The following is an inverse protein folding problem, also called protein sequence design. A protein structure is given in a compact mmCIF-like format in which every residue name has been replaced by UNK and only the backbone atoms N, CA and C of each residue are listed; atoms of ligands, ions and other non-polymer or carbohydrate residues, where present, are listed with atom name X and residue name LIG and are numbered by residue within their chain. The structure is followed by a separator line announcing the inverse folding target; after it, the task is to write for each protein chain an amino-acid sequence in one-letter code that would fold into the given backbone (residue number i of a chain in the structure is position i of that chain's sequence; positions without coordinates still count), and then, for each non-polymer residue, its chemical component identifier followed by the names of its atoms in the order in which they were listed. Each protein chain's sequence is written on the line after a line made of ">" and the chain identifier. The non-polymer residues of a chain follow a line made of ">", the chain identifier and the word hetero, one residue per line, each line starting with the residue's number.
data_IF_239712059855
#
_entry.id   IF_239712059855
#
_cell.length_a   1.000
_cell.length_b   1.000
_cell.length_c   1.000
_cell.angle_alpha   90.00
_cell.angle_beta   90.00
_cell.angle_gamma   90.00
#
_symmetry.space_group_name_H-M   'P 1'
#
loop_
_entity.id
_entity.type
_entity.pdbx_description
1 polymer ?
#
# COMPACT_ATOMS: atom_id res chain seq x y z
N UNK A 1 -8.67 23.63 -22.55
CA UNK A 1 -7.37 22.48 -22.93
C UNK A 1 -7.51 21.64 -21.58
N UNK A 2 -8.18 20.60 -21.96
CA UNK A 2 -7.76 19.44 -20.93
C UNK A 2 -6.78 18.78 -21.02
N UNK A 3 -6.39 18.54 -20.26
CA UNK A 3 -4.94 17.98 -20.44
C UNK A 3 -5.02 16.57 -20.24
N UNK A 4 -4.89 15.47 -20.79
CA UNK A 4 -4.56 14.30 -20.97
C UNK A 4 -3.20 14.05 -19.88
N UNK A 5 -3.19 14.15 -18.58
CA UNK A 5 -1.56 14.62 -17.80
C UNK A 5 -1.60 13.19 -16.99
N UNK A 6 -0.82 12.42 -17.14
CA UNK A 6 -0.32 11.45 -16.29
C UNK A 6 0.60 11.82 -15.35
N UNK A 7 0.15 11.14 -13.97
CA UNK A 7 1.11 11.30 -12.98
C UNK A 7 2.41 10.14 -12.81
N UNK A 8 3.29 10.36 -12.40
CA UNK A 8 4.42 9.01 -11.83
C UNK A 8 4.38 8.86 -10.34
N UNK A 9 4.56 7.94 -9.91
CA UNK A 9 4.43 7.79 -8.62
C UNK A 9 5.38 6.53 -8.84
N UNK A 10 6.83 6.89 -8.24
CA UNK A 10 7.84 5.83 -8.33
C UNK A 10 9.41 6.79 -7.65
N UNK A 11 9.24 7.41 -6.64
CA UNK A 11 10.34 7.89 -6.36
C UNK A 11 10.14 9.24 -6.79
N UNK A 12 9.48 9.84 -5.45
CA UNK A 12 8.71 11.55 -5.26
C UNK A 12 9.41 11.95 -6.69
N UNK A 13 8.86 12.32 -7.83
CA UNK A 13 8.83 13.33 -9.09
C UNK A 13 7.52 14.05 -9.52
N UNK A 14 6.87 14.69 -9.06
CA UNK A 14 5.40 15.31 -10.10
C UNK A 14 5.93 15.92 -11.37
N UNK A 15 6.22 15.02 -12.37
CA UNK A 15 6.18 15.70 -13.76
C UNK A 15 4.99 16.35 -14.72
N UNK A 16 5.00 16.70 -15.31
CA UNK A 16 4.01 16.58 -16.36
C UNK A 16 4.72 16.17 -17.61
N UNK A 17 3.79 15.55 -18.45
CA UNK A 17 4.40 15.00 -19.76
C UNK A 17 5.15 16.01 -20.47
N UNK A 18 6.93 15.84 -20.20
CA UNK A 18 7.32 17.13 -20.68
C UNK A 18 8.89 16.85 -20.10
N UNK A 19 9.40 16.64 -19.12
CA UNK A 19 10.30 17.28 -17.84
C UNK A 19 10.29 15.84 -17.45
N UNK A 20 11.35 14.95 -17.84
CA UNK A 20 12.23 13.87 -17.36
C UNK A 20 13.44 14.62 -16.49
N UNK A 21 12.99 15.25 -15.48
CA UNK A 21 14.07 15.47 -14.46
C UNK A 21 14.61 14.38 -13.17
N UNK A 22 15.50 13.45 -14.05
CA UNK A 22 16.71 12.41 -13.73
C UNK A 22 17.40 12.75 -12.07
N UNK A 23 16.97 13.10 -11.24
CA UNK A 23 17.54 12.94 -9.70
C UNK A 23 18.20 11.94 -9.55
N UNK A 24 19.43 11.80 -8.86
CA UNK A 24 20.25 11.15 -8.38
C UNK A 24 19.58 10.12 -7.47
N UNK A 25 19.79 8.78 -7.19
CA UNK A 25 18.05 7.50 -7.25
C UNK A 25 18.98 7.45 -5.83
N UNK A 26 18.21 7.56 -4.39
CA UNK A 26 17.87 7.29 -3.21
C UNK A 26 17.16 5.82 -3.31
N UNK A 27 17.75 5.28 -2.17
CA UNK A 27 16.95 3.85 -1.81
C UNK A 27 15.65 4.06 -1.65
N UNK A 28 14.26 3.10 -2.50
CA UNK A 28 13.40 3.76 -2.58
C UNK A 28 12.79 3.42 -0.91
N UNK A 29 12.00 4.75 -0.42
CA UNK A 29 11.91 5.00 1.07
C UNK A 29 10.90 3.97 1.60
N UNK A 30 10.19 3.87 0.73
CA UNK A 30 8.75 2.88 0.36
C UNK A 30 9.26 1.08 1.04
N UNK A 31 10.24 0.55 0.17
CA UNK A 31 10.42 -1.04 0.80
C UNK A 31 11.48 -0.84 1.98
N UNK A 32 12.37 0.56 2.29
CA UNK A 32 12.89 0.41 3.70
C UNK A 32 12.00 0.65 5.05
N UNK A 33 10.75 0.71 4.30
CA UNK A 33 9.23 1.26 5.45
C UNK A 33 8.88 -0.26 5.57
N UNK A 34 8.79 -0.85 4.71
CA UNK A 34 7.98 -1.94 4.73
C UNK A 34 9.13 -3.07 5.15
N UNK A 35 10.54 -2.64 5.06
CA UNK A 35 11.46 -4.39 5.22
C UNK A 35 11.63 -3.53 6.60
N UNK A 36 11.92 -2.49 7.10
CA UNK A 36 12.37 -1.81 8.22
C UNK A 36 11.02 -2.85 9.30
N UNK A 37 9.91 -2.42 8.97
CA UNK A 37 8.84 -2.59 10.14
C UNK A 37 8.45 -4.19 10.14
N UNK A 38 8.69 -4.81 8.65
CA UNK A 38 8.46 -6.33 8.53
C UNK A 38 9.92 -6.67 10.05
N UNK A 39 11.29 -6.21 9.62
CA UNK A 39 11.97 -6.77 10.61
C UNK A 39 12.05 -6.29 11.99
N UNK A 40 11.14 -5.46 12.67
CA UNK A 40 10.58 -4.79 13.98
C UNK A 40 9.44 -6.10 14.35
N UNK A 41 8.71 -6.45 13.47
CA UNK A 41 7.56 -7.29 14.07
C UNK A 41 7.20 -9.10 13.58
N UNK A 42 7.84 -8.99 12.55
CA UNK A 42 8.40 -10.57 12.71
C UNK A 42 9.91 -11.20 12.53
N UNK A 43 10.06 -12.54 12.00
CA UNK A 43 11.48 -12.77 12.08
C UNK A 43 12.02 -12.69 10.68
N UNK A 44 11.44 -12.44 9.64
CA UNK A 44 11.93 -12.07 8.30
C UNK A 44 13.60 -10.78 8.39
N UNK A 45 14.36 -11.10 8.05
CA UNK A 45 15.80 -10.23 7.98
C UNK A 45 15.59 -9.69 6.94
N UNK A 46 15.25 -10.30 5.98
CA UNK A 46 15.28 -9.68 4.34
C UNK A 46 14.34 -9.63 3.55
N UNK A 47 14.57 -8.86 2.21
CA UNK A 47 13.02 -8.37 1.95
C UNK A 47 12.40 -9.79 1.03
N UNK A 48 13.34 -10.44 0.38
CA UNK A 48 12.50 -11.76 -0.21
C UNK A 48 11.60 -12.72 0.60
N UNK A 49 12.39 -13.29 2.19
CA UNK A 49 11.81 -13.61 3.78
C UNK A 49 10.31 -12.68 3.77
N UNK A 50 10.29 -11.13 4.15
CA UNK A 50 9.23 -10.75 4.35
C UNK A 50 8.12 -10.66 3.09
N UNK A 51 8.55 -10.42 2.06
CA UNK A 51 7.53 -11.51 0.62
C UNK A 51 7.21 -12.43 0.97
N UNK A 52 8.04 -13.62 1.05
CA UNK A 52 7.30 -14.87 1.48
C UNK A 52 6.37 -15.35 2.38
N UNK A 53 6.58 -14.23 3.56
CA UNK A 53 5.72 -14.73 4.23
C UNK A 53 4.22 -13.85 4.09
N UNK A 54 4.32 -12.87 3.28
CA UNK A 54 3.17 -12.34 2.42
C UNK A 54 2.23 -12.75 2.30
N UNK A 55 2.96 -14.02 0.87
CA UNK A 55 2.44 -14.91 0.16
C UNK A 55 1.18 -15.70 1.24
N UNK A 56 1.39 -16.28 2.01
CA UNK A 56 0.86 -16.96 3.00
C UNK A 56 -0.54 -16.08 4.25
N UNK A 57 0.12 -15.13 4.30
CA UNK A 57 -0.46 -14.12 5.09
C UNK A 57 -1.81 -13.72 4.83
N UNK A 58 -2.74 -13.21 5.83
CA UNK A 58 -4.33 -12.43 5.45
C UNK A 58 -4.78 -11.91 6.20
N UNK A 59 -4.97 -10.75 5.46
CA UNK A 59 -5.04 -9.01 6.04
C UNK A 59 -6.09 -9.09 7.43
N UNK A 60 -7.20 -9.80 6.65
CA UNK A 60 -8.75 -9.97 6.86
C UNK A 60 -8.25 -9.90 8.90
N UNK A 61 -7.13 -10.98 8.90
CA UNK A 61 -6.86 -11.00 10.18
C UNK A 61 -6.33 -9.94 11.25
N UNK A 62 -5.88 -8.83 10.47
CA UNK A 62 -5.41 -8.32 11.56
C UNK A 62 -6.03 -6.78 11.27
N UNK A 63 -6.54 -6.34 9.86
CA UNK A 63 -7.16 -5.13 9.73
C UNK A 63 -8.83 -5.58 9.69
N UNK A 64 -9.10 -3.90 10.29
CA UNK A 64 -10.40 -3.81 10.45
C UNK A 64 -11.32 -3.66 9.18
N UNK A 65 -11.95 -4.32 8.77
CA UNK A 65 -13.05 -4.48 7.05
C UNK A 65 -14.16 -3.04 7.91
N UNK A 66 -14.88 -2.85 6.70
CA UNK A 66 -16.07 -2.15 6.89
C UNK A 66 -16.98 -2.79 7.18
N UNK A 67 -17.18 -3.99 7.19
CA UNK A 67 -17.91 -5.10 7.33
C UNK A 67 -17.93 -5.25 9.06
N UNK A 68 -16.84 -5.05 9.53
CA UNK A 68 -16.45 -5.22 10.51
C UNK A 68 -17.12 -4.20 11.79
N UNK A 69 -17.09 -2.81 11.17
CA UNK A 69 -17.78 -2.06 11.85
C UNK A 69 -19.40 -1.79 11.32
N UNK A 70 -19.81 -2.30 10.28
CA UNK A 70 -21.21 -1.85 9.87
C UNK A 70 -21.88 -3.24 9.75
N UNK A 71 -21.48 -4.50 10.40
CA UNK A 71 -22.05 -5.52 9.52
C UNK A 71 -22.18 -6.31 8.50
N UNK A 72 -21.83 -5.52 7.58
CA UNK A 72 -21.86 -5.95 6.35
C UNK A 72 -21.36 -4.27 5.22
N UNK A 73 -21.81 -4.11 4.17
CA UNK A 73 -21.20 -3.50 2.84
C UNK A 73 -22.18 -1.81 3.77
N UNK A 74 -21.49 -0.86 3.59
CA UNK A 74 -21.93 0.50 3.41
C UNK A 74 -22.45 0.83 2.62
N UNK A 75 -23.62 0.57 2.39
CA UNK A 75 -24.64 1.27 1.22
C UNK A 75 -24.72 2.89 0.89
N UNK A 76 -24.74 3.36 1.81
CA UNK A 76 -24.95 5.02 1.78
C UNK A 76 -23.88 5.47 0.74
N UNK A 77 -22.67 5.46 0.97
CA UNK A 77 -21.33 5.51 0.48
C UNK A 77 -20.98 4.69 -0.63
N UNK A 78 -21.09 3.30 -0.78
CA UNK A 78 -21.29 2.79 -1.53
C UNK A 78 -19.61 1.94 -1.74
N UNK A 79 -19.70 1.99 -0.13
CA UNK A 79 -18.01 0.84 -0.16
C UNK A 79 -18.65 0.12 0.38
N UNK A 80 -17.62 -1.20 0.36
CA UNK A 80 -17.80 -2.75 -0.10
C UNK A 80 -17.66 -3.09 1.42
N UNK A 81 -17.63 -3.89 2.10
CA UNK A 81 -18.06 -4.63 3.30
C UNK A 81 -16.41 -5.34 3.33
N UNK A 82 -15.79 -5.87 2.41
CA UNK A 82 -14.41 -6.40 2.18
C UNK A 82 -13.37 -5.15 2.33
N UNK A 83 -13.63 -3.81 1.91
CA UNK A 83 -13.12 -2.73 1.88
C UNK A 83 -11.96 -2.49 3.22
N UNK A 84 -10.71 -2.16 3.09
CA UNK A 84 -10.02 -1.91 4.91
C UNK A 84 -10.73 -0.93 5.01
N UNK A 85 -11.38 -0.67 5.98
CA UNK A 85 -11.48 0.61 7.14
C UNK A 85 -10.65 1.21 8.17
N UNK A 86 -9.87 -0.04 8.44
CA UNK A 86 -8.45 0.60 9.18
C UNK A 86 -7.42 -0.25 9.57
N UNK A 87 -6.65 0.04 8.81
CA UNK A 87 -4.82 -0.82 8.79
C UNK A 87 -4.92 -1.26 10.48
N UNK A 88 -4.54 -2.42 10.73
CA UNK A 88 -4.15 -3.22 11.50
C UNK A 88 -5.35 -3.07 13.17
N UNK A 89 -6.50 -2.32 12.71
CA UNK A 89 -7.51 -2.16 13.76
C UNK A 89 -7.97 -3.24 14.50
N UNK A 90 -7.77 -4.50 14.20
CA UNK A 90 -8.17 -5.56 15.44
C UNK A 90 -7.00 -5.51 16.13
N UNK A 91 -5.83 -5.42 16.10
CA UNK A 91 -4.78 -5.25 16.98
C UNK A 91 -5.04 -4.63 17.82
N UNK A 92 -6.20 -3.94 17.90
CA UNK A 92 -6.80 -2.97 19.06
C UNK A 92 -7.82 -3.69 20.12
N UNK A 93 -8.23 -4.94 19.53
CA UNK A 93 -9.32 -5.32 20.54
C UNK A 93 -8.37 -7.00 20.66
N UNK A 94 -7.62 -7.24 19.43
CA UNK A 94 -6.72 -8.82 19.88
C UNK A 94 -5.35 -8.50 20.47
N UNK A 95 -5.04 -9.96 21.28
CA UNK A 95 -3.66 -9.43 22.03
C UNK A 95 -2.50 -9.96 20.61
N UNK A 96 -1.42 -9.06 20.44
CA UNK A 96 -0.67 -8.60 19.04
C UNK A 96 0.04 -10.17 18.99
N UNK A 97 0.21 -10.66 20.38
CA UNK A 97 0.77 -11.97 20.49
C UNK A 97 -0.13 -13.63 19.68
N UNK A 98 -1.14 -13.14 19.39
CA UNK A 98 -2.22 -14.27 18.69
C UNK A 98 -2.64 -14.08 17.71
N UNK A 99 -1.79 -12.97 16.81
CA UNK A 99 -1.54 -12.77 15.54
C UNK A 99 -0.36 -13.88 14.50
N UNK A 100 -0.54 -14.16 13.53
CA UNK A 100 0.82 -14.92 12.64
C UNK A 100 1.81 -13.79 12.12
N UNK A 101 2.66 -14.02 12.04
CA UNK A 101 3.92 -13.43 11.37
C UNK A 101 3.17 -12.97 9.98
N UNK A 102 2.91 -14.09 9.14
CA UNK A 102 2.62 -13.58 7.70
C UNK A 102 1.55 -12.88 7.85
N UNK A 103 0.48 -12.89 8.71
CA UNK A 103 -0.66 -12.46 8.28
C UNK A 103 -0.43 -10.55 9.08
N UNK A 104 0.76 -10.32 9.96
CA UNK A 104 1.52 -9.38 9.84
C UNK A 104 2.28 -8.60 8.79
N UNK A 105 3.05 -9.38 8.49
CA UNK A 105 3.82 -8.49 7.35
C UNK A 105 2.68 -8.40 6.07
N UNK A 106 1.61 -9.65 5.36
CA UNK A 106 0.64 -9.10 4.13
C UNK A 106 -0.07 -7.37 4.87
N UNK A 107 -0.52 -7.45 5.85
CA UNK A 107 -1.19 -6.12 6.49
C UNK A 107 -0.20 -5.10 6.19
N UNK A 108 1.01 -4.76 6.57
CA UNK A 108 2.40 -4.12 6.03
C UNK A 108 2.09 -3.45 4.55
N UNK A 109 2.67 -4.50 3.82
CA UNK A 109 2.78 -4.38 2.74
C UNK A 109 1.80 -3.80 1.96
N UNK A 110 0.41 -4.11 2.46
CA UNK A 110 -0.87 -3.51 2.21
C UNK A 110 -1.04 -2.36 2.52
N UNK A 111 -0.82 -2.01 3.57
CA UNK A 111 -0.57 -0.61 4.14
C UNK A 111 0.38 0.49 3.62
N UNK A 112 1.41 -0.43 3.45
CA UNK A 112 2.18 0.81 3.06
C UNK A 112 1.83 0.85 1.25
N UNK A 113 1.11 -0.15 0.73
CA UNK A 113 1.00 -0.07 -1.09
C UNK A 113 -0.04 1.10 -1.09
N UNK A 114 -1.37 0.99 -0.32
CA UNK A 114 -2.29 1.32 -0.43
C UNK A 114 -2.33 3.20 -0.39
N UNK A 115 -1.40 3.53 1.03
CA UNK A 115 -0.92 4.50 1.45
C UNK A 115 -0.30 5.23 0.16
N UNK A 116 0.79 4.56 -0.66
CA UNK A 116 0.90 5.63 -1.61
C UNK A 116 0.07 5.58 -2.58
N UNK A 117 -0.72 4.72 -3.15
CA UNK A 117 -1.88 4.55 -3.96
C UNK A 117 -2.59 5.62 -3.75
N UNK A 118 -3.16 6.04 -2.58
CA UNK A 118 -4.32 7.15 -2.15
C UNK A 118 -3.55 8.47 -2.55
N UNK A 119 -2.10 8.81 -2.21
CA UNK A 119 -1.21 9.39 -1.84
C UNK A 119 -1.26 10.15 -3.36
N UNK A 120 -0.82 9.04 -4.52
CA UNK A 120 -0.66 9.28 -5.80
C UNK A 120 -1.87 9.91 -6.41
N UNK A 121 -3.08 9.15 -6.27
CA UNK A 121 -4.59 9.78 -6.22
C UNK A 121 -4.88 10.58 -5.89
N UNK A 122 -4.79 10.92 -4.72
CA UNK A 122 -4.87 12.67 -4.29
C UNK A 122 -4.41 13.38 -4.55
N UNK A 123 -3.00 13.72 -5.02
CA UNK A 123 -2.23 14.38 -5.91
C UNK A 123 -2.49 14.82 -7.52
N UNK A 124 -3.04 13.53 -8.22
CA UNK A 124 -3.40 13.36 -9.41
C UNK A 124 -4.94 14.35 -9.56
N UNK A 125 -5.81 14.34 -8.52
CA UNK A 125 -6.88 15.10 -8.47
C UNK A 125 -6.31 16.45 -8.44
N UNK A 126 -5.74 16.89 -7.58
CA UNK A 126 -5.22 17.99 -7.07
C UNK A 126 -4.43 18.74 -8.48
N UNK A 127 -3.90 18.03 -9.39
CA UNK A 127 -2.92 18.59 -10.11
C UNK A 127 -4.19 18.51 -11.98
N UNK A 128 -5.36 18.04 -11.79
CA UNK A 128 -5.74 17.97 -12.73
C UNK A 128 -5.78 16.71 -13.76
N UNK A 129 -4.83 16.16 -13.40
CA UNK A 129 -4.77 14.74 -14.06
C UNK A 129 -5.53 13.93 -13.97
N UNK A 130 -6.50 13.82 -14.88
CA UNK A 130 -7.64 13.02 -15.59
C UNK A 130 -7.11 11.45 -16.24
N UNK A 131 -5.78 11.60 -16.89
CA UNK A 131 -5.32 10.11 -17.80
C UNK A 131 -5.17 9.39 -16.46
N UNK A 132 -4.81 9.60 -15.52
CA UNK A 132 -4.23 8.20 -14.70
C UNK A 132 -2.57 8.39 -13.96
N UNK A 133 -2.66 7.59 -13.21
CA UNK A 133 -1.12 7.36 -12.47
C UNK A 133 -0.69 6.13 -12.57
N UNK A 134 1.18 6.19 -12.71
CA UNK A 134 1.36 5.18 -13.11
C UNK A 134 2.65 5.10 -12.28
N UNK A 135 2.71 3.49 -11.33
CA UNK A 135 3.48 3.36 -10.35
C UNK A 135 4.80 2.85 -11.03
N UNK A 136 6.15 3.53 -10.31
CA UNK A 136 7.31 2.71 -11.17
C UNK A 136 8.22 2.22 -10.08
N UNK A 137 8.98 1.82 -10.21
CA UNK A 137 10.41 1.74 -9.05
C UNK A 137 10.76 0.33 -8.77
N UNK A 138 11.46 0.09 -7.82
CA UNK A 138 12.13 -1.48 -7.34
C UNK A 138 11.22 -2.45 -6.67
N UNK A 139 10.36 -0.98 -5.61
CA UNK A 139 9.17 -2.06 -4.85
C UNK A 139 8.69 -3.09 -5.51
N UNK A 140 7.92 -2.37 -6.62
CA UNK A 140 6.79 -2.77 -7.57
C UNK A 140 7.48 -4.45 -8.56
N UNK A 141 8.91 -4.24 -9.33
CA UNK A 141 9.44 -5.01 -9.61
C UNK A 141 9.68 -6.20 -8.93
N UNK A 142 9.83 -6.42 -7.73
CA UNK A 142 10.13 -7.40 -6.91
C UNK A 142 8.77 -8.10 -5.94
N UNK A 143 7.79 -7.57 -6.09
CA UNK A 143 6.66 -7.55 -5.64
C UNK A 143 5.59 -7.58 -6.50
N UNK A 144 5.31 -9.14 -6.60
CA UNK A 144 4.24 -9.02 -7.56
C UNK A 144 2.46 -9.24 -6.70
N UNK A 145 3.04 -9.14 -5.24
CA UNK A 145 1.43 -8.79 -4.48
C UNK A 145 1.24 -7.30 -4.48
N UNK A 146 2.34 -6.55 -4.20
CA UNK A 146 1.96 -5.63 -4.89
C UNK A 146 1.72 -4.20 -5.43
N UNK A 147 1.53 -5.08 -7.05
CA UNK A 147 1.57 -4.67 -8.27
C UNK A 147 -0.40 -5.34 -8.40
N UNK A 148 -0.91 -6.09 -7.59
CA UNK A 148 -2.06 -6.60 -7.46
C UNK A 148 -3.46 -5.68 -6.83
N UNK A 149 -2.55 -4.85 -5.87
CA UNK A 149 -3.39 -4.39 -4.66
C UNK A 149 -4.04 -3.04 -5.63
#
# INVERSE_FOLDING_TARGET
>A
MEGDGFARVGGTSLGAPGECTREPRAPNHEGATFLGLCRAMTSADTFPEALALCESGRHDAVDKLVQDIYGGDYAEFGLPGSLVASCFGKLVDLDPKACKEEDLALGLLRMVTVQIAILAVQIALRHGCAGGVFFVGGFLRSNPIAQRL
#
